data_IF_754720692630
#
_entry.id   IF_754720692630
#
_cell.length_a   1.000
_cell.length_b   1.000
_cell.length_c   1.000
_cell.angle_alpha   90.00
_cell.angle_beta   90.00
_cell.angle_gamma   90.00
#
_symmetry.space_group_name_H-M   'P 1'
#
loop_
_entity.id
_entity.type
_entity.pdbx_description
1 polymer ?
#
# COMPACT_ATOMS: atom_id res chain seq x y z
N UNK A 1 1.80 9.97 -7.31
CA UNK A 1 3.43 10.35 -8.37
C UNK A 1 3.42 8.79 -8.91
N UNK A 2 4.10 8.65 -10.12
CA UNK A 2 4.57 6.93 -10.30
C UNK A 2 5.40 6.96 -11.39
N UNK A 3 6.87 6.95 -10.59
CA UNK A 3 7.84 6.57 -11.39
C UNK A 3 8.10 5.77 -12.25
N UNK A 4 7.67 4.75 -12.62
CA UNK A 4 7.29 3.28 -12.82
C UNK A 4 5.65 3.00 -13.32
N UNK A 5 5.25 1.61 -14.74
CA UNK A 5 4.49 1.66 -14.68
C UNK A 5 4.57 0.08 -15.08
N UNK A 6 3.70 -0.22 -14.30
CA UNK A 6 3.76 -2.07 -14.56
C UNK A 6 4.28 -2.84 -13.27
N UNK A 7 4.54 -3.56 -12.69
CA UNK A 7 4.88 -3.99 -11.10
C UNK A 7 5.08 -5.86 -11.47
N UNK A 8 6.58 -5.83 -11.13
CA UNK A 8 7.11 -7.18 -11.23
C UNK A 8 6.45 -8.31 -9.84
N UNK A 9 5.94 -7.50 -8.63
CA UNK A 9 5.48 -8.45 -7.49
C UNK A 9 4.87 -9.06 -7.94
N UNK A 10 4.03 -9.63 -8.52
CA UNK A 10 3.16 -10.78 -9.58
C UNK A 10 1.72 -11.37 -8.66
N UNK A 11 1.58 -10.13 -7.85
CA UNK A 11 0.15 -10.31 -6.67
C UNK A 11 -0.71 -11.48 -8.18
N UNK A 12 -1.36 -11.75 -7.59
CA UNK A 12 -2.39 -12.95 -8.23
C UNK A 12 -3.54 -11.79 -8.79
N UNK A 13 -4.00 -10.96 -7.59
CA UNK A 13 -5.56 -10.27 -7.66
C UNK A 13 -4.96 -8.88 -8.02
N UNK A 14 -4.20 -8.68 -8.60
CA UNK A 14 -3.55 -7.08 -9.23
C UNK A 14 -4.30 -6.20 -9.84
N UNK A 15 -5.16 -5.42 -9.52
CA UNK A 15 -6.27 -4.26 -10.11
C UNK A 15 -5.45 -4.01 -11.17
N UNK A 16 -4.46 -3.76 -10.64
CA UNK A 16 -3.59 -2.57 -12.18
C UNK A 16 -3.24 -2.91 -13.15
N UNK A 17 -3.21 -4.54 -13.21
CA UNK A 17 -3.42 -5.30 -14.70
C UNK A 17 -4.54 -5.41 -15.49
N UNK A 18 -5.60 -4.87 -14.86
CA UNK A 18 -6.86 -4.50 -15.46
C UNK A 18 -6.87 -3.37 -17.32
N UNK A 19 -7.14 -3.64 -18.49
CA UNK A 19 -7.18 -3.17 -19.59
C UNK A 19 -7.79 -2.04 -19.57
N UNK A 20 -8.14 -1.54 -18.53
CA UNK A 20 -8.38 -0.02 -18.33
C UNK A 20 -7.55 1.01 -18.39
N UNK A 21 -6.48 0.31 -17.95
CA UNK A 21 -5.49 0.93 -17.74
C UNK A 21 -4.66 0.96 -19.00
N UNK A 22 -4.58 0.23 -19.82
CA UNK A 22 -4.41 0.45 -21.40
C UNK A 22 -2.85 0.17 -21.46
N UNK A 23 -2.09 -0.94 -20.84
CA UNK A 23 -0.88 -1.55 -21.20
C UNK A 23 -1.13 -2.51 -21.91
N UNK A 24 0.41 -1.37 -23.00
CA UNK A 24 0.51 -2.80 -24.45
C UNK A 24 0.87 -3.95 -24.41
N UNK A 25 1.80 -4.08 -23.44
CA UNK A 25 2.84 -5.20 -23.01
C UNK A 25 2.76 -5.83 -21.79
N UNK A 26 3.29 -7.15 -21.27
CA UNK A 26 3.29 -8.06 -20.27
C UNK A 26 3.20 -6.76 -19.02
N UNK A 27 2.66 -6.86 -17.76
CA UNK A 27 2.18 -5.91 -16.93
C UNK A 27 3.68 -6.20 -16.36
N UNK A 28 4.62 -6.88 -16.11
CA UNK A 28 5.94 -7.23 -15.69
C UNK A 28 6.96 -6.47 -16.28
N UNK A 29 6.62 -6.15 -17.57
CA UNK A 29 7.43 -5.26 -18.21
C UNK A 29 7.20 -4.16 -17.69
N UNK A 30 8.69 -3.65 -17.18
CA UNK A 30 8.30 -2.02 -16.54
C UNK A 30 8.84 -0.87 -16.94
N UNK A 31 8.28 0.18 -17.36
CA UNK A 31 8.53 0.85 -17.78
C UNK A 31 8.57 2.02 -16.86
N UNK A 32 9.97 2.32 -17.01
CA UNK A 32 10.81 3.67 -16.51
C UNK A 32 9.95 4.74 -16.82
N UNK A 33 9.82 6.07 -15.90
CA UNK A 33 9.46 7.26 -16.57
C UNK A 33 11.09 7.98 -16.56
N UNK A 34 11.84 8.06 -17.41
CA UNK A 34 12.98 8.65 -17.49
C UNK A 34 13.49 9.96 -16.86
N UNK A 35 12.75 11.21 -17.32
CA UNK A 35 12.67 12.41 -16.31
C UNK A 35 11.56 12.45 -15.68
N UNK A 36 10.64 11.83 -14.81
CA UNK A 36 10.08 12.15 -14.02
C UNK A 36 10.62 12.32 -12.90
N UNK A 37 11.92 12.22 -12.82
CA UNK A 37 12.71 12.69 -11.53
C UNK A 37 12.95 14.34 -11.18
N UNK A 38 13.13 14.40 -12.82
CA UNK A 38 13.32 16.14 -13.12
C UNK A 38 11.89 16.82 -13.02
N UNK A 39 10.93 16.17 -13.50
CA UNK A 39 9.52 16.93 -13.67
C UNK A 39 8.73 17.29 -12.08
N UNK A 40 9.14 16.13 -11.09
CA UNK A 40 9.22 16.09 -10.24
C UNK A 40 9.41 17.55 -9.40
N UNK A 41 11.05 17.89 -9.52
CA UNK A 41 11.79 19.36 -9.06
C UNK A 41 11.05 20.63 -9.92
N UNK A 42 11.16 19.81 -11.15
CA UNK A 42 10.20 21.38 -11.58
C UNK A 42 8.94 22.02 -11.02
N UNK A 43 7.62 20.75 -10.91
CA UNK A 43 6.74 21.05 -10.20
C UNK A 43 6.98 21.51 -8.75
N UNK A 44 8.01 20.89 -8.10
CA UNK A 44 7.74 21.32 -6.54
C UNK A 44 8.70 22.45 -6.27
N UNK A 45 9.33 22.85 -7.46
CA UNK A 45 9.80 24.92 -7.24
C UNK A 45 8.59 25.70 -7.64
N UNK A 46 7.80 25.10 -8.53
CA UNK A 46 6.89 26.30 -8.78
C UNK A 46 5.73 26.10 -7.93
N UNK A 47 5.45 25.28 -7.10
CA UNK A 47 4.07 24.98 -6.21
C UNK A 47 4.50 25.83 -5.28
N UNK A 48 3.50 27.03 -4.70
CA UNK A 48 3.58 27.71 -3.28
C UNK A 48 3.28 27.52 -2.60
N UNK A 49 1.97 26.66 -2.71
CA UNK A 49 0.98 25.81 -1.57
C UNK A 49 1.84 24.15 -1.10
N UNK A 50 1.82 24.12 0.18
CA UNK A 50 2.77 22.62 0.52
C UNK A 50 1.83 21.50 0.21
N UNK A 51 1.97 20.20 0.35
CA UNK A 51 1.20 19.23 0.00
C UNK A 51 1.85 18.06 0.41
N UNK A 52 1.10 17.18 0.65
CA UNK A 52 1.07 15.42 0.75
C UNK A 52 1.99 15.14 -0.77
N UNK A 53 2.64 14.51 -1.17
CA UNK A 53 2.96 13.88 -2.43
C UNK A 53 2.84 12.37 -1.94
N UNK A 54 2.18 11.95 -2.45
CA UNK A 54 1.97 10.40 -2.77
C UNK A 54 2.46 9.37 -3.67
N UNK A 55 2.42 8.30 -3.77
CA UNK A 55 3.12 7.19 -4.76
C UNK A 55 2.28 5.91 -4.43
N UNK A 56 3.08 4.91 -5.13
CA UNK A 56 3.01 3.44 -4.97
C UNK A 56 0.72 2.58 -5.31
N UNK A 57 0.46 3.81 -5.50
CA UNK A 57 -1.30 3.74 -6.25
C UNK A 57 -1.42 2.30 -7.06
N UNK A 58 -0.44 2.36 -8.20
CA UNK A 58 -0.39 1.83 -9.16
C UNK A 58 0.58 0.62 -9.30
N UNK A 59 2.30 1.07 -9.07
CA UNK A 59 3.14 0.36 -8.99
C UNK A 59 3.58 0.59 -7.78
N UNK A 60 4.13 -0.60 -7.42
CA UNK A 60 4.94 -0.41 -6.07
C UNK A 60 6.06 0.47 -6.26
N UNK A 61 6.56 1.31 -5.31
CA UNK A 61 7.72 1.81 -5.36
C UNK A 61 8.79 1.18 -4.89
N UNK A 62 8.62 0.53 -4.76
CA UNK A 62 10.27 -0.88 -4.21
C UNK A 62 10.10 -1.75 -4.87
N UNK A 63 9.76 -1.93 -6.48
CA UNK A 63 9.95 -3.06 -7.02
C UNK A 63 11.62 -2.78 -6.64
N UNK A 64 12.24 -4.52 -7.47
CA UNK A 64 13.42 -4.47 -7.82
C UNK A 64 14.26 -3.78 -8.35
N UNK A 65 13.80 -3.43 -9.42
CA UNK A 65 14.36 -2.25 -10.35
C UNK A 65 14.65 -1.00 -9.42
N UNK A 66 13.97 -0.28 -8.77
CA UNK A 66 14.39 0.82 -7.79
C UNK A 66 15.68 0.55 -7.17
N UNK A 67 15.85 -0.58 -6.54
CA UNK A 67 17.07 -0.94 -6.30
C UNK A 67 18.37 -0.26 -7.40
N UNK A 68 18.02 -0.46 -8.50
CA UNK A 68 19.53 -0.85 -9.76
C UNK A 68 18.90 0.96 -9.96
N UNK A 69 17.97 1.52 -10.28
CA UNK A 69 17.49 3.26 -10.87
C UNK A 69 17.71 4.04 -10.21
N UNK A 70 16.93 3.72 -8.38
CA UNK A 70 17.56 4.80 -7.44
C UNK A 70 16.51 5.93 -7.55
N UNK A 71 15.02 5.77 -8.52
CA UNK A 71 14.60 6.68 -8.86
C UNK A 71 13.38 7.29 -7.87
N UNK A 72 13.44 6.53 -6.96
CA UNK A 72 12.25 6.86 -5.83
C UNK A 72 13.22 7.68 -5.11
N UNK A 73 14.00 7.50 -4.32
CA UNK A 73 15.22 7.83 -3.49
C UNK A 73 15.58 9.14 -3.75
N UNK A 74 15.92 9.32 -5.22
CA UNK A 74 16.14 10.80 -5.58
C UNK A 74 14.90 11.54 -5.52
N UNK A 75 13.51 11.08 -6.20
CA UNK A 75 12.59 11.93 -5.65
C UNK A 75 11.92 12.51 -4.03
N UNK A 76 12.36 10.90 -3.45
CA UNK A 76 12.14 11.33 -2.21
C UNK A 76 13.29 12.14 -1.81
N UNK A 77 14.33 12.49 -1.77
CA UNK A 77 15.44 13.65 -1.48
C UNK A 77 15.07 14.98 -2.41
N UNK A 78 14.16 15.29 -3.23
CA UNK A 78 14.14 16.54 -3.89
C UNK A 78 12.26 16.70 -2.95
N UNK A 79 11.53 15.96 -2.28
CA UNK A 79 10.50 16.39 -1.90
C UNK A 79 11.02 16.80 -0.31
N UNK A 80 12.40 16.19 0.14
CA UNK A 80 12.42 16.74 1.33
C UNK A 80 13.12 18.21 0.83
N UNK A 81 14.10 18.21 -0.05
CA UNK A 81 14.78 19.63 -0.38
C UNK A 81 13.63 20.53 -0.24
N UNK A 82 12.58 20.55 -1.00
CA UNK A 82 11.61 21.52 -0.90
C UNK A 82 10.43 21.60 0.29
N UNK A 83 10.52 21.10 1.19
CA UNK A 83 9.47 21.00 2.50
C UNK A 83 8.45 20.14 2.11
N UNK A 84 8.15 19.18 1.17
CA UNK A 84 7.11 18.61 0.90
C UNK A 84 6.73 17.76 1.49
N UNK A 85 5.54 17.18 2.35
CA UNK A 85 5.08 15.83 3.12
C UNK A 85 4.94 14.84 2.30
N UNK A 86 5.04 13.60 2.50
CA UNK A 86 5.44 12.35 2.04
C UNK A 86 4.59 11.14 2.17
N UNK A 87 3.95 10.57 1.23
CA UNK A 87 3.09 9.31 2.10
C UNK A 87 2.96 8.45 0.79
N UNK A 88 3.69 7.18 1.29
CA UNK A 88 3.60 5.61 0.30
C UNK A 88 2.93 4.19 0.67
N UNK A 89 2.88 3.69 -0.82
CA UNK A 89 2.09 2.29 -0.27
C UNK A 89 2.92 1.20 -0.63
N UNK A 90 3.34 0.61 -0.11
CA UNK A 90 4.18 -0.80 -0.76
C UNK A 90 3.66 -1.85 -0.03
N UNK A 91 4.20 -3.13 -0.65
CA UNK A 91 4.05 -4.29 0.31
C UNK A 91 5.39 -4.78 0.41
N UNK A 92 6.93 -3.85 0.18
CA UNK A 92 8.34 -4.58 0.12
C UNK A 92 8.54 -4.02 1.41
N UNK A 93 9.28 -4.48 2.36
CA UNK A 93 10.14 -4.21 3.34
C UNK A 93 11.56 -3.34 3.23
N UNK A 94 11.83 -3.37 1.33
CA UNK A 94 12.81 -2.63 1.39
C UNK A 94 12.54 -0.61 1.19
N UNK A 95 11.36 -0.48 1.71
CA UNK A 95 11.17 0.86 2.28
C UNK A 95 11.99 1.29 3.56
N UNK A 96 12.58 0.08 4.29
CA UNK A 96 13.43 0.58 5.18
C UNK A 96 14.91 0.94 4.55
N UNK A 97 15.26 1.03 3.95
CA UNK A 97 16.86 1.36 2.60
C UNK A 97 16.05 2.76 2.71
N UNK A 98 15.74 3.66 3.25
CA UNK A 98 15.12 5.03 2.97
C UNK A 98 14.71 5.27 4.02
N UNK A 99 14.66 4.38 5.59
CA UNK A 99 13.90 4.89 7.17
C UNK A 99 14.73 5.99 7.27
N UNK A 100 15.68 6.81 7.20
CA UNK A 100 17.00 7.75 7.85
C UNK A 100 15.87 8.98 7.02
N UNK A 101 15.83 8.96 5.68
CA UNK A 101 15.37 10.04 4.69
C UNK A 101 13.93 10.17 5.19
N UNK A 102 12.80 9.28 5.10
CA UNK A 102 11.39 9.36 5.71
C UNK A 102 11.67 9.61 6.92
N UNK A 103 12.31 9.60 7.82
CA UNK A 103 12.47 10.19 9.19
C UNK A 103 12.82 11.84 9.22
N UNK A 104 13.31 12.10 8.79
CA UNK A 104 13.84 13.69 8.42
C UNK A 104 12.66 14.05 7.50
N UNK A 105 12.04 13.95 7.02
CA UNK A 105 10.69 14.37 6.37
C UNK A 105 10.31 14.23 7.60
N UNK A 106 9.71 13.28 7.91
CA UNK A 106 8.88 12.90 9.32
C UNK A 106 8.94 14.61 10.38
N UNK A 107 10.34 14.55 10.78
CA UNK A 107 10.39 15.97 11.48
C UNK A 107 10.27 16.94 11.22
N UNK A 108 10.73 17.16 10.11
CA UNK A 108 10.06 18.77 9.20
C UNK A 108 8.94 18.80 9.19
N UNK A 109 7.94 18.14 8.42
CA UNK A 109 6.86 17.98 7.98
C UNK A 109 6.13 16.64 7.77
N UNK A 110 5.52 15.65 7.34
CA UNK A 110 4.58 14.69 7.34
C UNK A 110 4.40 13.52 6.73
N UNK A 111 5.43 12.45 6.90
CA UNK A 111 5.75 11.44 6.50
C UNK A 111 4.84 10.37 7.10
N UNK A 112 4.11 9.16 6.00
CA UNK A 112 3.34 8.33 6.69
C UNK A 112 3.24 7.22 5.46
N UNK A 113 3.54 6.14 5.69
CA UNK A 113 4.19 4.56 5.13
C UNK A 113 3.01 3.59 5.28
N UNK A 114 2.43 3.38 4.13
CA UNK A 114 1.19 2.66 3.93
C UNK A 114 1.50 1.03 3.72
N UNK A 115 1.19 0.24 4.07
CA UNK A 115 1.59 -1.14 4.05
C UNK A 115 0.81 -2.04 3.62
N UNK A 116 0.33 -3.04 2.85
CA UNK A 116 -0.93 -3.83 2.46
C UNK A 116 -0.31 -5.59 3.43
N UNK A 117 -1.00 -5.30 4.11
CA UNK A 117 -1.32 -6.95 4.49
C UNK A 117 -2.62 -7.80 4.61
N UNK A 118 -2.46 -8.96 3.67
CA UNK A 118 -3.60 -9.77 2.88
C UNK A 118 -3.68 -10.46 3.83
N UNK A 119 -2.73 -11.55 4.23
CA UNK A 119 -2.96 -12.51 4.98
C UNK A 119 -1.60 -12.51 5.87
N UNK A 120 -1.68 -13.01 7.01
CA UNK A 120 -1.26 -13.52 8.08
C UNK A 120 -0.17 -14.64 8.01
N UNK A 121 -0.41 -16.03 7.04
CA UNK A 121 0.03 -17.07 6.79
C UNK A 121 1.18 -16.50 5.85
N UNK A 122 2.33 -17.19 6.10
CA UNK A 122 3.43 -16.69 5.18
C UNK A 122 3.46 -17.79 3.96
N UNK A 123 2.84 -19.50 3.93
CA UNK A 123 2.63 -19.98 2.72
C UNK A 123 1.67 -19.26 1.93
N UNK A 124 0.76 -19.01 2.31
CA UNK A 124 -0.54 -18.32 1.51
C UNK A 124 0.13 -17.11 0.83
N UNK A 125 0.86 -16.20 1.93
CA UNK A 125 1.61 -14.94 1.54
C UNK A 125 2.61 -15.42 -0.05
N UNK A 126 3.04 -16.09 -0.09
CA UNK A 126 3.76 -16.85 -1.16
C UNK A 126 3.21 -16.64 -2.37
N UNK A 127 2.12 -17.88 -1.91
CA UNK A 127 1.32 -18.13 -3.34
C UNK A 127 0.38 -16.68 -4.27
N UNK A 128 0.10 -16.14 -2.99
CA UNK A 128 -0.58 -14.79 -3.30
C UNK A 128 0.21 -13.60 -4.31
N UNK A 129 1.08 -13.78 -3.50
CA UNK A 129 2.04 -12.26 -3.68
C UNK A 129 3.57 -12.60 -3.84
N UNK A 130 3.89 -13.62 -4.97
CA UNK A 130 5.17 -14.36 -5.03
C UNK A 130 6.63 -13.86 -4.88
N UNK A 131 6.47 -12.57 -5.09
CA UNK A 131 7.48 -11.48 -5.25
C UNK A 131 7.76 -10.41 -4.55
N UNK A 132 7.24 -10.48 -3.47
CA UNK A 132 7.03 -9.34 -2.37
C UNK A 132 7.76 -9.59 -1.03
N UNK A 133 8.15 -8.94 -0.41
CA UNK A 133 8.25 -8.91 1.14
C UNK A 133 7.10 -9.94 1.34
N UNK A 134 7.10 -10.79 2.14
CA UNK A 134 6.65 -11.50 3.26
C UNK A 134 5.68 -11.18 4.17
N UNK A 135 4.63 -11.58 5.04
CA UNK A 135 3.42 -10.35 6.02
C UNK A 135 4.33 -10.66 7.21
N UNK A 136 5.45 -11.80 7.35
CA UNK A 136 6.19 -11.16 8.59
C UNK A 136 7.15 -10.26 8.16
N UNK A 137 7.89 -10.26 7.16
CA UNK A 137 8.85 -8.76 6.55
C UNK A 137 7.85 -7.65 6.94
N UNK A 138 7.56 -7.83 6.58
CA UNK A 138 6.50 -6.57 6.13
C UNK A 138 5.87 -6.09 7.58
N UNK A 139 5.24 -7.02 8.45
CA UNK A 139 5.10 -6.72 10.24
C UNK A 139 6.76 -5.62 10.67
N UNK A 140 7.77 -6.80 10.75
CA UNK A 140 9.25 -6.49 10.90
C UNK A 140 9.12 -4.19 10.77
N UNK A 141 8.95 -4.36 9.59
CA UNK A 141 9.45 -3.41 8.74
C UNK A 141 7.99 -1.98 9.46
N UNK A 142 6.94 -2.48 9.76
CA UNK A 142 6.28 -1.86 10.49
C UNK A 142 6.25 -1.18 11.77
N UNK A 143 7.12 -2.43 12.69
CA UNK A 143 8.09 -2.22 13.99
C UNK A 143 8.93 -0.82 13.68
N UNK A 144 9.94 -0.99 12.89
CA UNK A 144 11.05 -0.29 12.66
C UNK A 144 10.41 0.92 12.31
N UNK A 145 9.33 1.50 11.45
CA UNK A 145 9.11 2.42 11.02
C UNK A 145 8.08 3.32 12.26
N UNK A 146 7.21 2.59 12.60
CA UNK A 146 6.94 2.76 14.53
C UNK A 146 8.63 3.60 15.32
N UNK A 147 9.13 2.15 15.60
CA UNK A 147 10.30 2.87 16.42
C UNK A 147 11.24 4.35 15.71
N UNK A 148 11.24 4.19 14.45
CA UNK A 148 11.34 5.88 13.99
C UNK A 148 10.57 7.14 14.12
N UNK A 149 9.70 6.99 14.74
CA UNK A 149 8.50 7.52 14.95
C UNK A 149 8.37 8.36 13.78
N UNK A 150 7.80 7.11 12.42
CA UNK A 150 6.93 7.09 11.07
C UNK A 150 5.38 6.77 11.80
N UNK A 151 4.95 7.60 11.15
CA UNK A 151 3.38 6.86 11.53
C UNK A 151 2.92 5.72 9.97
N UNK A 152 2.36 4.78 10.27
CA UNK A 152 1.66 3.63 9.37
C UNK A 152 0.44 3.67 9.31
N UNK A 153 0.05 3.11 8.37
CA UNK A 153 -1.43 3.01 7.68
C UNK A 153 -1.15 1.41 7.16
N UNK A 154 -1.73 1.05 7.55
CA UNK A 154 -2.25 -0.72 7.14
C UNK A 154 -3.63 -0.75 5.97
N UNK A 155 -2.96 -1.60 4.92
CA UNK A 155 -4.31 -2.01 4.07
C UNK A 155 -4.90 -3.10 3.80
N UNK A 156 -5.97 -3.12 4.61
CA UNK A 156 -6.51 -4.90 4.65
C UNK A 156 -7.36 -4.99 3.28
N UNK A 157 -6.67 -5.53 2.73
CA UNK A 157 -7.44 -5.63 1.11
C UNK A 157 -6.27 -6.08 -0.32
N UNK A 158 -6.71 -6.57 -0.71
CA UNK A 158 -8.00 -6.92 -0.99
C UNK A 158 -7.99 -8.85 -0.15
N UNK A 159 -9.56 -8.91 0.74
CA UNK A 159 -9.65 -9.94 1.00
C UNK A 159 -10.40 -11.37 0.09
N UNK A 160 -9.64 -12.23 -0.13
CA UNK A 160 -10.50 -13.31 -1.24
C UNK A 160 -11.31 -13.91 -0.74
N UNK A 161 -12.53 -13.71 -1.22
CA UNK A 161 -13.23 -14.90 -0.82
C UNK A 161 -12.62 -16.46 -0.36
N UNK A 162 -13.12 -17.15 0.34
CA UNK A 162 -12.69 -18.73 -0.11
C UNK A 162 -11.33 -18.87 0.56
N UNK A 163 -10.72 -17.97 0.24
CA UNK A 163 -9.09 -18.13 0.57
C UNK A 163 -8.15 -17.54 1.79
N UNK A 164 -8.35 -16.52 2.05
CA UNK A 164 -8.19 -16.02 3.07
C UNK A 164 -9.22 -15.20 4.05
N UNK A 165 -10.70 -15.11 3.62
CA UNK A 165 -11.93 -14.69 4.44
C UNK A 165 -12.26 -15.11 5.75
N UNK A 166 -11.10 -15.44 6.15
CA UNK A 166 -11.05 -16.50 7.88
C UNK A 166 -11.30 -15.51 8.97
N UNK A 167 -12.13 -15.65 10.34
CA UNK A 167 -11.75 -14.78 11.47
C UNK A 167 -10.36 -15.05 11.87
N UNK A 168 -9.50 -16.09 12.09
CA UNK A 168 -7.96 -16.04 11.80
C UNK A 168 -7.34 -15.24 11.61
N UNK A 169 -7.71 -15.49 9.83
CA UNK A 169 -6.65 -14.39 8.89
C UNK A 169 -6.94 -12.71 9.36
N UNK A 170 -8.35 -12.31 9.62
CA UNK A 170 -8.53 -11.17 9.78
C UNK A 170 -7.86 -10.92 10.91
N UNK A 171 -7.89 -11.67 12.29
CA UNK A 171 -7.70 -11.22 13.40
C UNK A 171 -6.08 -11.14 13.66
N UNK A 172 -5.56 -12.66 12.74
CA UNK A 172 -3.92 -12.19 13.03
C UNK A 172 -3.30 -11.08 12.58
N UNK A 173 -4.02 -10.68 11.31
CA UNK A 173 -3.08 -9.24 10.46
C UNK A 173 -3.13 -7.95 11.65
N UNK A 174 -4.68 -8.38 12.45
CA UNK A 174 -4.85 -7.57 13.33
C UNK A 174 -4.02 -6.89 14.44
N UNK A 175 -3.92 -8.05 14.78
CA UNK A 175 -2.82 -8.61 15.83
C UNK A 175 -0.99 -8.05 16.05
N UNK A 176 -1.14 -7.86 14.57
CA UNK A 176 0.23 -7.26 13.92
C UNK A 176 -0.03 -5.74 13.79
N UNK A 177 -1.11 -5.43 13.48
CA UNK A 177 -1.32 -4.12 13.62
C UNK A 177 -1.27 -3.35 15.04
N UNK A 178 -2.18 -4.09 15.93
CA UNK A 178 -1.76 -3.39 17.62
C UNK A 178 -0.16 -4.00 17.72
N UNK A 179 0.50 -4.87 17.60
CA UNK A 179 1.63 -4.56 17.77
C UNK A 179 2.62 -3.31 17.44
N UNK A 180 2.64 -3.08 15.83
CA UNK A 180 2.96 -2.28 15.39
C UNK A 180 2.62 -0.77 15.71
N UNK A 181 1.06 -0.97 16.39
CA UNK A 181 0.74 0.33 17.00
C UNK A 181 0.53 0.63 15.37
N UNK A 182 0.21 0.80 14.60
CA UNK A 182 -0.25 1.34 13.25
C UNK A 182 -1.52 2.22 13.85
N UNK A 183 -1.05 3.30 13.21
CA UNK A 183 -2.85 4.46 13.22
C UNK A 183 -3.61 4.06 12.81
N UNK A 184 -4.08 3.52 11.65
CA UNK A 184 -5.22 3.12 10.82
C UNK A 184 -5.27 1.71 10.15
N UNK A 185 -6.00 1.53 9.99
CA UNK A 185 -6.55 0.11 8.93
C UNK A 185 -7.41 0.68 7.87
N UNK A 186 -6.86 0.84 6.67
CA UNK A 186 -8.11 1.13 5.46
C UNK A 186 -8.79 -0.30 5.14
N UNK A 187 -10.17 -0.55 5.05
CA UNK A 187 -10.62 -1.91 4.56
C UNK A 187 -11.78 -1.06 3.74
N UNK A 188 -12.22 -1.92 2.51
CA UNK A 188 -13.38 -1.61 1.65
C UNK A 188 -13.81 -3.14 1.82
N UNK A 189 -14.13 -3.64 2.83
CA UNK A 189 -14.93 -5.15 3.27
C UNK A 189 -14.28 -6.16 2.73
N UNK A 190 -14.58 -7.48 3.04
CA UNK A 190 -13.88 -8.59 2.26
C UNK A 190 -14.39 -9.23 0.81
N UNK A 191 -13.52 -8.61 0.49
CA UNK A 191 -13.90 -9.15 -0.95
C UNK A 191 -12.76 -8.48 -1.83
N UNK A 192 -12.64 -8.26 -3.66
CA UNK A 192 -12.26 -8.39 -4.23
C UNK A 192 -12.54 -7.36 -5.81
N UNK A 193 -12.10 -6.64 -6.71
CA UNK A 193 -12.65 -6.07 -7.71
C UNK A 193 -12.72 -6.89 -9.01
N UNK A 194 -13.22 -8.26 -9.86
CA UNK A 194 -12.39 -8.34 -10.92
C UNK A 194 -13.07 -7.73 -12.62
N UNK A 195 -11.66 -6.63 -12.99
CA UNK A 195 -12.15 -6.03 -14.24
C UNK A 195 -12.06 -6.88 -15.43
N UNK A 196 -11.68 -6.36 -16.72
CA UNK A 196 -11.19 -7.57 -17.49
C UNK A 196 -9.83 -7.34 -17.98
N UNK A 197 -8.88 -8.49 -18.01
CA UNK A 197 -7.81 -8.42 -17.64
C UNK A 197 -7.02 -9.31 -16.44
N UNK A 198 -7.42 -8.40 -14.97
CA UNK A 198 -7.04 -8.96 -14.12
C UNK A 198 -7.70 -9.88 -13.71
N UNK A 199 -9.27 -9.91 -14.50
CA UNK A 199 -9.93 -11.48 -14.12
C UNK A 199 -9.86 -12.68 -14.81
N UNK A 200 -8.97 -12.96 -15.94
CA UNK A 200 -8.22 -13.70 -16.80
C UNK A 200 -7.02 -13.92 -15.96
N UNK A 201 -6.12 -13.04 -15.54
CA UNK A 201 -4.94 -13.84 -14.77
C UNK A 201 -5.36 -13.82 -13.50
N UNK A 202 -6.55 -13.49 -13.09
CA UNK A 202 -6.76 -14.15 -11.41
C UNK A 202 -7.25 -15.47 -11.73
N UNK A 203 -8.15 -16.00 -12.06
CA UNK A 203 -8.46 -17.27 -12.55
C UNK A 203 -7.70 -18.27 -13.30
N UNK A 204 -7.06 -17.68 -13.77
CA UNK A 204 -5.38 -18.36 -14.23
C UNK A 204 -4.63 -19.28 -13.25
N UNK A 205 -4.15 -17.76 -12.26
CA UNK A 205 -3.62 -18.21 -11.26
C UNK A 205 -4.24 -18.85 -10.55
N UNK A 206 -5.78 -18.89 -10.21
CA UNK A 206 -6.43 -20.04 -9.38
C UNK A 206 -6.38 -21.50 -9.80
N UNK A 207 -6.43 -21.25 -10.69
CA UNK A 207 -6.15 -22.60 -11.97
C UNK A 207 -4.83 -23.59 -11.48
N UNK A 208 -4.09 -22.70 -10.93
CA UNK A 208 -2.60 -23.29 -10.85
C UNK A 208 -2.64 -23.52 -9.40
N UNK A 209 -2.73 -23.01 -8.18
CA UNK A 209 -2.66 -22.48 -7.04
C UNK A 209 -3.77 -23.44 -5.71
N UNK A 210 -4.72 -23.17 -6.69
CA UNK A 210 -6.32 -23.38 -5.79
C UNK A 210 -7.48 -24.23 -6.51
N UNK A 211 -7.06 -25.75 -6.66
CA UNK A 211 -7.73 -26.95 -7.52
C UNK A 211 -9.09 -26.43 -7.51
N UNK A 212 -9.69 -26.40 -8.21
CA UNK A 212 -11.52 -26.08 -8.09
C UNK A 212 -12.16 -24.70 -7.75
N UNK A 213 -10.52 -23.65 -7.13
CA UNK A 213 -11.65 -22.58 -6.98
C UNK A 213 -11.87 -21.58 -7.82
N UNK A 214 -11.61 -21.47 -8.94
CA UNK A 214 -12.17 -21.09 -10.03
C UNK A 214 -13.08 -20.91 -10.48
N UNK A 215 -13.94 -22.22 -10.33
CA UNK A 215 -15.13 -23.29 -10.69
C UNK A 215 -15.91 -22.10 -9.79
N UNK A 216 -15.67 -22.48 -8.19
CA UNK A 216 -16.18 -22.12 -7.27
C UNK A 216 -16.60 -20.01 -7.64
N UNK A 217 -15.61 -19.73 -7.40
CA UNK A 217 -15.87 -18.38 -7.83
C UNK A 217 -16.88 -18.27 -9.18
N UNK A 218 -16.70 -18.85 -10.12
CA UNK A 218 -17.75 -19.00 -11.39
C UNK A 218 -18.96 -19.10 -10.91
N UNK A 219 -19.58 -19.98 -10.27
CA UNK A 219 -20.66 -20.80 -9.76
C UNK A 219 -21.62 -19.66 -8.69
N UNK A 220 -20.40 -19.05 -7.86
CA UNK A 220 -20.88 -17.93 -6.87
C UNK A 220 -20.73 -16.30 -7.56
N UNK A 221 -20.48 -15.83 -8.37
CA UNK A 221 -20.03 -14.81 -8.61
C UNK A 221 -20.47 -14.30 -10.40
N UNK A 222 -20.30 -15.68 -11.21
CA UNK A 222 -20.95 -15.04 -12.29
C UNK A 222 -19.43 -14.20 -12.88
N UNK A 223 -20.33 -12.99 -13.76
CA UNK A 223 -19.12 -12.03 -14.13
C UNK A 223 -19.74 -10.94 -13.58
N UNK A 224 -19.48 -10.94 -12.38
CA UNK A 224 -20.13 -9.74 -11.50
C UNK A 224 -18.75 -8.88 -11.10
N UNK A 225 -18.41 -7.73 -11.00
CA UNK A 225 -17.33 -6.79 -11.13
C UNK A 225 -16.78 -6.41 -9.71
N UNK A 226 -17.66 -6.45 -8.65
CA UNK A 226 -17.38 -6.74 -7.09
C UNK A 226 -17.61 -7.92 -6.82
N UNK A 227 -16.57 -8.68 -6.14
CA UNK A 227 -16.94 -9.82 -5.45
C UNK A 227 -16.78 -9.44 -4.11
N UNK A 228 -17.32 -10.13 -3.17
CA UNK A 228 -17.99 -10.05 -1.85
C UNK A 228 -17.48 -10.99 -1.00
N UNK A 229 -17.29 -11.72 -0.31
CA UNK A 229 -17.12 -12.81 0.66
C UNK A 229 -18.29 -12.60 1.21
N UNK A 230 -19.14 -14.40 1.12
CA UNK A 230 -20.06 -14.38 1.86
C UNK A 230 -20.40 -14.22 3.55
N UNK A 231 -18.90 -13.90 3.93
CA UNK A 231 -18.67 -13.68 5.59
C UNK A 231 -18.71 -12.30 5.61
N UNK A 232 -18.62 -11.16 4.73
CA UNK A 232 -18.39 -9.63 5.21
C UNK A 232 -18.74 -9.06 6.09
N UNK A 233 -20.05 -9.49 6.34
CA UNK A 233 -20.73 -8.93 7.32
C UNK A 233 -20.56 -9.48 9.00
N UNK A 234 -19.80 -10.50 9.11
CA UNK A 234 -19.40 -11.29 10.41
C UNK A 234 -17.58 -10.67 10.34
N UNK A 235 -17.18 -10.73 9.40
CA UNK A 235 -15.48 -10.31 9.32
C UNK A 235 -15.50 -8.77 9.07
N UNK A 236 -16.48 -8.18 8.79
CA UNK A 236 -16.64 -6.46 9.06
C UNK A 236 -16.22 -6.38 10.61
N UNK A 237 -17.33 -7.02 11.25
CA UNK A 237 -17.63 -6.52 12.58
C UNK A 237 -16.48 -7.06 13.41
N UNK A 238 -16.16 -7.85 13.12
CA UNK A 238 -14.66 -8.66 14.30
C UNK A 238 -13.79 -7.37 14.01
N UNK A 239 -13.60 -6.75 12.54
CA UNK A 239 -12.66 -5.90 12.19
C UNK A 239 -12.76 -4.30 12.87
N UNK A 240 -14.26 -4.02 12.62
CA UNK A 240 -14.59 -2.57 13.61
C UNK A 240 -14.54 -3.55 14.96
N UNK A 241 -15.01 -3.56 15.86
CA UNK A 241 -14.83 -4.45 17.10
C UNK A 241 -13.47 -4.37 17.35
N UNK A 242 -12.21 -5.00 16.72
CA UNK A 242 -11.20 -5.24 17.19
C UNK A 242 -10.20 -3.97 17.10
N UNK A 243 -10.43 -3.12 16.12
CA UNK A 243 -10.05 -1.66 15.81
C UNK A 243 -10.45 -1.23 16.67
N UNK A 244 -11.97 -0.79 16.99
CA UNK A 244 -12.13 0.33 18.38
C UNK A 244 -11.52 -0.29 19.85
N UNK A 245 -11.19 -1.59 20.06
CA UNK A 245 -10.81 -2.10 21.21
C UNK A 245 -9.54 -1.58 21.42
N UNK A 246 -8.49 -1.55 20.59
CA UNK A 246 -7.37 -0.80 20.59
C UNK A 246 -6.84 0.50 19.99
N UNK A 247 -8.18 1.32 19.84
CA UNK A 247 -7.94 3.03 19.64
C UNK A 247 -7.66 3.04 17.75
N UNK A 248 -7.61 1.80 17.21
CA UNK A 248 -6.67 2.26 15.89
C UNK A 248 -8.02 2.87 15.18
N UNK A 249 -7.36 3.81 14.24
CA UNK A 249 -8.12 4.36 13.31
C UNK A 249 -8.93 3.21 12.02
N UNK A 250 -9.78 3.37 11.65
CA UNK A 250 -10.83 2.44 10.62
C UNK A 250 -11.71 3.00 10.15
N UNK A 251 -12.10 4.17 10.06
CA UNK A 251 -12.70 4.83 8.99
C UNK A 251 -12.20 5.08 7.79
N UNK A 252 -12.62 5.28 6.83
CA UNK A 252 -11.69 5.15 5.00
C UNK A 252 -11.45 6.45 5.53
N UNK A 253 -12.71 7.49 5.62
CA UNK A 253 -13.11 8.85 5.31
C UNK A 253 -11.64 9.70 6.20
N UNK A 254 -12.09 9.51 7.23
CA UNK A 254 -10.70 9.94 8.48
C UNK A 254 -9.40 9.81 7.98
N UNK A 255 -9.25 7.99 7.63
CA UNK A 255 -8.04 8.04 7.54
C UNK A 255 -7.20 8.41 6.02
N UNK A 256 -8.09 8.80 5.00
CA UNK A 256 -7.94 9.65 3.72
C UNK A 256 -7.75 11.25 4.07
N UNK A 257 -8.56 11.34 4.76
CA UNK A 257 -8.39 12.85 4.99
C UNK A 257 -7.06 13.28 5.93
N UNK A 258 -6.33 12.43 6.58
CA UNK A 258 -5.08 12.21 7.37
C UNK A 258 -4.59 12.57 6.74
N UNK A 259 -4.24 11.53 5.51
CA UNK A 259 -3.44 11.19 4.74
C UNK A 259 -3.16 12.35 3.43
N UNK A 260 -3.76 13.04 3.64
CA UNK A 260 -3.89 13.99 2.78
C UNK A 260 -3.37 15.47 2.97
N UNK A 261 -4.06 15.64 4.53
CA UNK A 261 -3.56 16.44 5.27
C UNK A 261 -1.80 16.76 5.53
N UNK A 262 -1.58 17.80 5.11
CA UNK A 262 0.12 18.34 4.95
C UNK A 262 0.41 19.00 6.59
N UNK A 263 1.07 18.98 7.04
CA UNK A 263 1.52 19.04 8.22
C UNK A 263 3.00 19.88 8.09
N UNK A 264 3.21 21.30 8.81
CA UNK A 264 4.97 21.90 8.83
C UNK A 264 4.95 21.56 10.95
N UNK A 265 5.72 20.78 10.75
CA UNK A 265 6.44 20.90 11.71
C UNK A 265 7.18 22.00 11.88
N UNK A 266 7.48 23.25 12.79
CA UNK A 266 7.95 24.01 13.38
C UNK A 266 9.21 23.25 14.27
N UNK A 267 10.34 23.01 13.54
CA UNK A 267 11.65 23.13 14.55
C UNK A 267 11.89 23.85 15.44
N UNK A 268 11.55 23.75 17.06
CA UNK A 268 11.63 24.81 18.14
C UNK A 268 12.79 25.54 18.16
N UNK A 269 12.75 26.68 17.44
CA UNK A 269 14.13 27.28 17.61
C UNK A 269 14.35 27.94 16.18
N UNK A 270 13.79 29.31 16.20
CA UNK A 270 13.76 30.15 15.34
C UNK A 270 12.70 30.92 14.80
N UNK A 271 12.17 31.53 16.03
CA UNK A 271 10.79 32.92 16.06
C UNK A 271 11.86 34.04 14.80
N UNK A 272 11.53 34.48 13.28
CA UNK A 272 12.15 35.15 13.43
C UNK A 272 12.04 36.70 13.36
N UNK A 273 13.10 37.27 14.07
CA UNK A 273 13.13 38.53 14.71
C UNK A 273 11.87 40.12 13.98
N UNK A 274 11.58 39.26 12.66
CA UNK A 274 10.69 40.57 12.03
C UNK A 274 9.04 39.91 11.71
N UNK A 275 8.68 39.70 12.60
CA UNK A 275 6.93 38.84 12.37
C UNK A 275 6.31 40.28 13.34
#
# INVERSE_FOLDING_TARGET
MNLYRGCSHGCIYCDSRSKCYRMAHDFEDIEVKENAVELLEKSLRRKVKKCMIGTGSMTDPYIPLELETGNLRRAILLIYKYGFGFTLITKSAHVLRDLELLKKINERTKCVVQMTLTTHDEELCRKLEPNVSTTLERFEALKRLRDAGIPTVVWLCPILPFINDTEDNISGILDYCIEAKVRGVICFGMGLTLREGNREYFYSRLDELFPKMKERYIENYGDRYVITSPRNGRLMRLFHEKCAAHGIAHDNGSIFEYLSAFEEKTTGGQRSLFD
#
